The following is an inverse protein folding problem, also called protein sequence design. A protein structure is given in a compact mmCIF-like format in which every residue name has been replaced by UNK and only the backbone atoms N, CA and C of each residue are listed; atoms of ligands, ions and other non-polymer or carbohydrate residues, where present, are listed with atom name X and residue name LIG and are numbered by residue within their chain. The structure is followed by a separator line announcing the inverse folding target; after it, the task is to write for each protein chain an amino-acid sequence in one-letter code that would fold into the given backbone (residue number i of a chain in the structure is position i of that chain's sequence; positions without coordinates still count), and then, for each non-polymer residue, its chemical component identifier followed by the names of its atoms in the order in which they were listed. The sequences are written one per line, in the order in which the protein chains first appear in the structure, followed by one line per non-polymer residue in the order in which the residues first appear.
data_IF_502334520971
#
_entry.id   IF_502334520971
#
_cell.length_a   1.000
_cell.length_b   1.000
_cell.length_c   1.000
_cell.angle_alpha   90.00
_cell.angle_beta   90.00
_cell.angle_gamma   90.00
#
_symmetry.space_group_name_H-M   'P 1'
#
loop_
_entity.id
_entity.type
_entity.pdbx_description
1 polymer ?
#
# COMPACT_ATOMS: atom_id res chain seq x y z
N UNK A 1 -6.43 -8.76 -22.78
CA UNK A 1 -6.12 -7.80 -21.95
C UNK A 1 -5.22 -7.01 -21.94
N UNK A 2 -5.19 -5.69 -20.86
CA UNK A 2 -3.94 -5.03 -21.07
C UNK A 2 -3.62 -3.85 -22.33
N UNK A 3 -4.78 -3.60 -23.17
CA UNK A 3 -4.11 -2.93 -24.29
C UNK A 3 -3.03 -1.67 -24.21
N UNK A 4 -3.02 -0.85 -22.40
CA UNK A 4 -2.31 0.00 -22.49
C UNK A 4 -0.96 -0.45 -22.71
N UNK A 5 -0.54 -1.92 -21.98
CA UNK A 5 0.89 -2.17 -22.19
C UNK A 5 1.54 -3.26 -23.44
N UNK A 6 0.40 -3.92 -24.06
CA UNK A 6 0.73 -4.90 -25.32
C UNK A 6 -0.56 -4.16 -26.48
N UNK A 7 -0.55 -3.22 -26.82
CA UNK A 7 -1.63 -2.61 -28.18
C UNK A 7 -0.32 -2.28 -28.79
N UNK A 8 -0.42 -2.37 -30.14
CA UNK A 8 0.49 -1.74 -30.92
C UNK A 8 1.51 -0.35 -30.86
N UNK A 9 2.99 -0.93 -30.87
CA UNK A 9 3.72 0.84 -30.31
C UNK A 9 3.88 0.62 -28.84
N UNK A 10 3.37 0.04 -28.01
CA UNK A 10 3.49 0.05 -26.22
C UNK A 10 4.63 -1.02 -26.05
N UNK A 11 5.26 -0.64 -24.85
CA UNK A 11 6.72 -0.56 -24.67
C UNK A 11 6.73 -2.19 -24.56
N UNK A 12 5.51 -2.73 -24.11
CA UNK A 12 5.96 -4.20 -23.40
C UNK A 12 5.61 -5.27 -24.60
N UNK A 13 4.94 -4.79 -26.06
CA UNK A 13 4.76 -5.49 -26.86
C UNK A 13 6.11 -5.07 -27.90
N UNK A 14 6.79 -4.04 -28.19
CA UNK A 14 7.86 -3.60 -28.60
C UNK A 14 8.56 -4.76 -27.91
N UNK A 15 9.07 -4.86 -26.81
CA UNK A 15 9.64 -6.29 -26.20
C UNK A 15 9.76 -7.57 -26.80
N UNK A 16 8.29 -7.99 -26.84
CA UNK A 16 7.92 -9.27 -27.15
C UNK A 16 8.50 -9.44 -29.00
N UNK A 17 7.96 -7.97 -29.45
CA UNK A 17 8.51 -8.29 -30.98
C UNK A 17 10.13 -8.16 -31.54
N UNK A 18 10.41 -7.55 -30.76
CA UNK A 18 12.18 -7.22 -30.96
C UNK A 18 13.02 -8.24 -30.33
N UNK A 19 12.21 -9.52 -29.73
CA UNK A 19 12.88 -10.38 -28.64
C UNK A 19 13.94 -10.34 -28.00
N UNK A 20 13.93 -9.03 -27.25
CA UNK A 20 15.04 -8.26 -26.16
C UNK A 20 13.96 -8.60 -24.97
N UNK A 21 14.33 -9.42 -24.10
CA UNK A 21 13.83 -9.35 -22.78
C UNK A 21 14.72 -8.80 -21.71
N UNK A 22 13.84 -7.53 -20.92
CA UNK A 22 14.71 -6.82 -20.03
C UNK A 22 13.88 -7.23 -18.75
N UNK A 23 14.33 -6.96 -17.40
CA UNK A 23 14.01 -6.67 -16.23
C UNK A 23 12.84 -5.76 -15.80
N UNK A 24 12.09 -6.55 -14.85
CA UNK A 24 10.87 -5.85 -14.94
C UNK A 24 10.44 -5.78 -13.53
N UNK A 25 9.05 -5.06 -13.33
CA UNK A 25 8.45 -5.06 -12.15
C UNK A 25 6.65 -4.82 -12.56
N UNK A 26 6.35 -5.94 -12.55
CA UNK A 26 4.76 -6.52 -12.98
C UNK A 26 4.16 -6.13 -11.47
N UNK A 27 3.26 -4.45 -11.60
CA UNK A 27 2.92 -4.25 -10.41
C UNK A 27 1.53 -3.98 -11.11
N UNK A 28 0.22 -4.58 -9.75
CA UNK A 28 -1.11 -4.43 -10.20
C UNK A 28 -1.90 -5.36 -9.40
N UNK A 29 -3.22 -5.08 -8.86
CA UNK A 29 -4.20 -5.91 -8.35
C UNK A 29 -4.26 -7.10 -8.87
N UNK A 30 -4.38 -8.32 -8.10
CA UNK A 30 -4.73 -9.53 -8.09
C UNK A 30 -5.30 -9.89 -9.57
N UNK A 31 -5.23 -10.73 -10.15
CA UNK A 31 -5.57 -11.77 -11.52
C UNK A 31 -5.74 -11.10 -12.38
N UNK A 32 -5.00 -10.07 -13.15
CA UNK A 32 -4.82 -9.34 -13.79
C UNK A 32 -4.07 -9.68 -14.77
N UNK A 33 -3.17 -11.06 -14.43
CA UNK A 33 -2.46 -11.67 -15.31
C UNK A 33 -0.74 -11.44 -14.95
N UNK A 34 -0.29 -11.11 -14.32
CA UNK A 34 0.79 -11.05 -14.05
C UNK A 34 2.03 -12.16 -14.12
N UNK A 35 1.89 -13.05 -13.24
CA UNK A 35 1.91 -14.88 -13.99
C UNK A 35 1.92 -14.89 -14.89
N UNK A 36 0.94 -15.15 -15.88
CA UNK A 36 0.60 -15.49 -17.15
C UNK A 36 1.12 -14.56 -18.22
N UNK A 37 1.43 -13.45 -17.98
CA UNK A 37 2.10 -12.59 -18.59
C UNK A 37 3.77 -12.74 -18.71
N UNK A 38 4.22 -12.89 -17.50
CA UNK A 38 5.60 -13.69 -17.50
C UNK A 38 6.25 -14.54 -18.04
N UNK A 39 5.00 -15.74 -17.97
CA UNK A 39 5.01 -17.41 -19.37
C UNK A 39 4.56 -17.12 -20.29
N UNK A 40 3.83 -16.47 -20.71
CA UNK A 40 3.83 -15.69 -22.29
C UNK A 40 5.29 -15.31 -22.99
N UNK A 41 6.02 -14.45 -21.56
CA UNK A 41 7.38 -13.86 -22.19
C UNK A 41 8.73 -14.67 -22.12
N UNK A 42 8.26 -16.06 -21.01
CA UNK A 42 9.31 -16.87 -21.44
C UNK A 42 9.06 -17.75 -22.69
N UNK A 43 7.97 -18.18 -23.07
CA UNK A 43 7.57 -18.40 -24.35
C UNK A 43 8.49 -18.17 -25.46
N UNK A 44 7.60 -16.60 -25.62
CA UNK A 44 8.14 -15.94 -26.76
C UNK A 44 9.64 -15.43 -27.06
N UNK A 45 10.04 -15.62 -25.95
CA UNK A 45 11.81 -15.51 -25.96
C UNK A 45 12.43 -16.47 -25.78
N UNK A 46 12.15 -17.96 -25.90
CA UNK A 46 12.87 -19.49 -25.79
C UNK A 46 13.78 -19.10 -24.87
N UNK A 47 12.71 -18.71 -23.23
CA UNK A 47 14.59 -18.77 -21.89
C UNK A 47 12.94 -19.86 -20.82
N UNK A 48 14.25 -20.42 -20.41
CA UNK A 48 13.62 -21.16 -19.50
C UNK A 48 13.05 -20.42 -18.34
N UNK A 49 11.75 -21.20 -17.84
CA UNK A 49 11.09 -20.13 -16.66
C UNK A 49 11.44 -20.76 -15.13
N UNK A 50 11.91 -20.02 -14.71
CA UNK A 50 11.74 -20.33 -13.04
C UNK A 50 10.84 -19.42 -12.35
N UNK A 51 10.36 -20.38 -11.77
CA UNK A 51 9.06 -19.02 -10.31
C UNK A 51 9.96 -19.27 -9.51
N UNK A 52 9.44 -18.51 -8.43
CA UNK A 52 9.55 -18.19 -6.96
C UNK A 52 8.33 -17.43 -6.22
N UNK A 53 8.47 -17.94 -5.22
CA UNK A 53 7.05 -16.80 -4.59
C UNK A 53 7.89 -16.11 -3.47
N UNK A 54 7.86 -15.62 -3.23
CA UNK A 54 8.52 -14.71 -2.01
C UNK A 54 7.64 -14.96 -0.51
N UNK A 55 6.20 -15.47 -0.66
CA UNK A 55 5.53 -16.23 0.90
C UNK A 55 6.68 -17.68 0.95
N UNK A 56 6.91 -18.21 0.16
CA UNK A 56 7.56 -19.45 0.64
C UNK A 56 8.94 -19.50 0.04
N UNK A 57 9.69 -19.00 -0.44
CA UNK A 57 10.77 -19.20 -0.93
C UNK A 57 11.91 -18.45 0.13
N UNK A 58 13.28 -19.07 0.24
CA UNK A 58 13.92 -17.78 0.80
C UNK A 58 15.59 -17.99 0.13
N UNK A 59 16.30 -17.96 0.91
CA UNK A 59 17.84 -17.84 0.07
C UNK A 59 18.64 -18.56 -0.01
N UNK A 60 17.92 -19.86 0.12
CA UNK A 60 18.70 -20.95 -0.32
C UNK A 60 18.03 -21.05 -2.05
N UNK A 61 16.24 -20.96 -1.40
CA UNK A 61 15.64 -21.65 -3.50
C UNK A 61 16.44 -20.06 -4.08
N UNK A 62 16.67 -19.09 -3.91
CA UNK A 62 17.42 -18.15 -4.90
C UNK A 62 18.40 -18.47 -5.56
N UNK A 63 19.18 -19.56 -4.47
CA UNK A 63 20.55 -19.82 -4.83
C UNK A 63 20.66 -20.93 -5.92
N UNK A 64 19.28 -22.10 -5.53
CA UNK A 64 19.25 -22.77 -6.61
C UNK A 64 18.63 -22.79 -8.02
N UNK A 65 17.96 -22.00 -7.90
CA UNK A 65 17.49 -20.85 -9.25
C UNK A 65 18.72 -20.62 -10.08
N UNK A 66 19.62 -20.08 -9.10
CA UNK A 66 21.11 -19.40 -10.21
C UNK A 66 21.76 -20.40 -10.62
N UNK A 67 21.62 -21.86 -9.70
CA UNK A 67 22.79 -22.33 -10.17
C UNK A 67 21.65 -23.18 -11.56
N UNK A 68 20.47 -23.10 -11.24
CA UNK A 68 20.07 -23.94 -12.74
C UNK A 68 19.68 -23.10 -13.51
N UNK A 69 19.73 -21.66 -13.80
CA UNK A 69 19.85 -20.72 -14.67
C UNK A 69 21.50 -20.96 -14.97
N UNK A 70 22.48 -20.88 -14.39
CA UNK A 70 24.38 -21.44 -15.06
C UNK A 70 24.13 -22.73 -15.75
N UNK A 71 23.57 -23.28 -15.20
CA UNK A 71 23.87 -24.96 -15.94
C UNK A 71 22.55 -24.71 -17.47
N UNK A 72 21.50 -23.97 -17.68
CA UNK A 72 20.78 -24.08 -18.41
C UNK A 72 21.55 -23.21 -19.14
N UNK A 73 22.08 -22.24 -19.13
CA UNK A 73 23.14 -20.82 -19.88
C UNK A 73 24.13 -22.12 -20.83
N UNK A 74 25.45 -22.73 -19.64
CA UNK A 74 25.84 -23.57 -20.23
C UNK A 74 26.04 -24.81 -21.05
N UNK A 75 24.73 -25.47 -20.96
CA UNK A 75 24.07 -26.82 -21.36
C UNK A 75 23.34 -26.31 -22.51
N UNK A 76 22.47 -25.10 -22.88
CA UNK A 76 21.35 -25.27 -23.85
C UNK A 76 21.45 -23.92 -24.13
N UNK A 77 22.47 -23.32 -23.52
CA UNK A 77 22.55 -21.95 -24.67
C UNK A 77 21.56 -20.76 -24.33
N UNK A 78 20.67 -21.08 -23.72
CA UNK A 78 19.11 -20.60 -23.16
C UNK A 78 19.33 -19.87 -21.99
N UNK A 79 18.73 -18.05 -22.24
CA UNK A 79 18.76 -17.12 -21.04
C UNK A 79 17.46 -18.04 -19.81
N UNK A 80 17.33 -17.43 -19.21
CA UNK A 80 16.53 -18.16 -17.39
C UNK A 80 15.90 -16.63 -17.41
N UNK A 81 14.43 -16.38 -17.50
CA UNK A 81 13.68 -15.88 -17.01
C UNK A 81 13.45 -15.75 -15.33
N UNK A 82 13.41 -15.44 -14.34
CA UNK A 82 13.35 -15.32 -13.04
C UNK A 82 12.32 -15.07 -12.41
N UNK A 83 10.93 -15.65 -11.75
CA UNK A 83 9.83 -14.79 -12.23
C UNK A 83 9.61 -15.18 -10.37
N UNK A 84 9.17 -13.63 -9.72
CA UNK A 84 9.37 -13.94 -7.96
C UNK A 84 7.87 -12.98 -7.87
N UNK A 85 6.74 -14.05 -7.44
CA UNK A 85 5.93 -13.65 -7.32
C UNK A 85 5.47 -12.71 -5.82
N UNK A 86 4.97 -11.56 -5.33
CA UNK A 86 4.37 -11.25 -4.12
C UNK A 86 6.34 -10.68 -3.95
N UNK A 87 6.86 -10.34 -4.64
CA UNK A 87 8.14 -9.74 -4.38
C UNK A 87 8.83 -8.73 -3.20
N UNK A 88 7.63 -7.98 -2.40
CA UNK A 88 7.77 -7.48 -1.80
C UNK A 88 7.70 -8.02 -0.62
N UNK A 89 7.21 -9.46 -0.35
CA UNK A 89 7.59 -9.87 0.81
C UNK A 89 8.64 -10.74 1.40
N UNK A 90 9.95 -10.24 0.07
CA UNK A 90 11.10 -10.27 0.23
C UNK A 90 11.76 -9.04 1.01
N UNK A 91 12.44 -9.46 1.98
CA UNK A 91 13.16 -8.70 2.99
C UNK A 91 14.50 -7.73 1.86
N UNK A 92 15.24 -6.60 2.18
CA UNK A 92 16.01 -6.38 1.32
C UNK A 92 17.28 -7.01 1.39
N UNK A 93 18.03 -8.04 1.91
CA UNK A 93 18.82 -8.99 1.36
C UNK A 93 18.44 -9.69 0.73
N UNK A 94 16.95 -9.77 1.00
CA UNK A 94 16.81 -11.49 -0.31
C UNK A 94 16.83 -10.48 -1.87
N UNK A 95 15.85 -9.33 -1.89
CA UNK A 95 16.19 -8.45 -3.18
C UNK A 95 17.05 -7.86 -3.50
N UNK A 96 18.56 -7.99 -2.60
CA UNK A 96 19.57 -7.33 -3.00
C UNK A 96 20.40 -9.10 -3.54
N UNK A 97 20.05 -10.19 -3.27
CA UNK A 97 20.82 -11.55 -3.87
C UNK A 97 20.51 -11.46 -5.16
N UNK A 98 19.50 -10.82 -5.83
CA UNK A 98 19.30 -11.10 -7.68
C UNK A 98 20.42 -9.57 -8.36
N UNK A 99 20.98 -8.84 -7.53
CA UNK A 99 21.30 -7.95 -8.44
C UNK A 99 22.88 -8.30 -9.40
N UNK A 100 23.56 -9.13 -8.66
CA UNK A 100 24.95 -9.31 -9.19
C UNK A 100 24.49 -10.52 -10.42
N UNK A 101 23.27 -11.24 -10.50
CA UNK A 101 23.08 -12.07 -11.50
C UNK A 101 21.93 -11.32 -12.58
N UNK A 102 21.33 -10.45 -12.11
CA UNK A 102 20.83 -9.17 -13.21
C UNK A 102 21.93 -8.37 -13.58
N UNK A 103 22.59 -7.93 -13.25
CA UNK A 103 23.93 -7.32 -13.72
C UNK A 103 24.76 -7.95 -14.73
N UNK A 104 24.70 -8.59 -14.29
CA UNK A 104 25.56 -9.88 -15.33
C UNK A 104 25.17 -10.48 -16.27
N UNK A 105 23.46 -10.46 -16.94
CA UNK A 105 22.51 -10.94 -17.85
C UNK A 105 22.27 -12.30 -17.79
N UNK A 106 22.95 -13.42 -16.47
CA UNK A 106 22.75 -14.56 -16.63
C UNK A 106 20.71 -14.58 -16.22
N UNK A 107 20.34 -13.82 -15.96
CA UNK A 107 19.00 -13.98 -15.62
C UNK A 107 18.57 -12.27 -16.01
N UNK A 108 16.88 -12.56 -16.46
CA UNK A 108 16.18 -11.54 -16.39
C UNK A 108 15.25 -12.00 -15.52
N UNK A 109 15.15 -10.70 -14.65
CA UNK A 109 14.26 -10.76 -13.17
C UNK A 109 13.03 -9.96 -14.02
N UNK A 110 11.89 -10.79 -13.29
CA UNK A 110 10.41 -10.61 -13.54
C UNK A 110 9.95 -10.65 -12.01
N UNK A 111 9.43 -9.44 -11.55
CA UNK A 111 9.41 -9.37 -9.99
C UNK A 111 7.67 -8.85 -10.61
N UNK A 112 6.80 -9.88 -9.47
CA UNK A 112 4.91 -9.38 -9.13
C UNK A 112 4.95 -8.93 -8.31
N UNK A 113 4.05 -7.69 -7.52
CA UNK A 113 3.84 -6.97 -6.80
C UNK A 113 2.08 -6.37 -6.81
N UNK A 114 1.20 -6.56 -5.43
CA UNK A 114 -0.02 -5.65 -5.16
C UNK A 114 0.59 -4.56 -4.53
N UNK A 115 1.89 -4.61 -4.54
CA UNK A 115 1.90 -3.41 -3.68
C UNK A 115 2.48 -2.63 -4.44
N UNK A 116 2.86 -1.16 -3.98
CA UNK A 116 3.15 -0.07 -4.50
C UNK A 116 5.04 -0.25 -4.23
N UNK A 117 5.44 -0.29 -5.73
CA UNK A 117 7.37 -1.09 -6.10
C UNK A 117 7.83 0.14 -5.59
N UNK A 118 7.44 1.55 -5.33
CA UNK A 118 8.41 2.78 -4.78
C UNK A 118 8.24 2.33 -3.05
N UNK A 119 7.68 1.73 -2.59
CA UNK A 119 7.42 1.95 -1.23
C UNK A 119 8.64 0.33 -0.61
N UNK A 120 8.01 -0.61 -1.30
CA UNK A 120 8.59 -2.20 -0.82
C UNK A 120 9.52 -2.56 -1.72
N UNK A 121 9.87 -2.29 -2.88
CA UNK A 121 10.99 -3.20 -3.41
C UNK A 121 12.71 -1.58 -3.53
N UNK A 122 13.60 -2.29 -3.07
CA UNK A 122 14.64 -1.70 -2.86
C UNK A 122 14.91 -0.85 -4.47
N UNK A 123 15.90 0.07 -4.03
CA UNK A 123 16.27 1.28 -5.16
C UNK A 123 17.17 1.22 -6.21
N UNK A 124 18.07 -0.28 -5.70
CA UNK A 124 19.27 -0.50 -6.25
C UNK A 124 18.54 -1.95 -7.53
N UNK A 125 17.14 -2.55 -7.25
CA UNK A 125 16.49 -3.09 -7.78
C UNK A 125 15.56 -2.49 -9.06
N UNK A 126 15.02 -1.36 -8.55
CA UNK A 126 14.28 -0.60 -9.37
C UNK A 126 14.84 0.36 -10.17
N UNK A 127 16.40 0.45 -10.04
CA UNK A 127 16.83 1.49 -10.96
C UNK A 127 17.76 0.11 -12.15
N UNK A 128 17.37 -1.20 -12.11
CA UNK A 128 17.43 -2.34 -13.12
C UNK A 128 16.62 -2.66 -13.65
N UNK A 129 15.15 -2.58 -12.98
CA UNK A 129 13.63 -2.94 -13.86
C UNK A 129 13.18 -1.96 -14.45
N UNK A 130 12.04 -2.20 -15.15
CA UNK A 130 10.96 -1.33 -15.99
C UNK A 130 10.42 -1.47 -14.85
N UNK A 131 9.05 -0.31 -14.75
CA UNK A 131 8.24 -0.62 -13.97
C UNK A 131 6.81 -0.74 -14.59
N UNK A 132 5.83 -1.95 -15.00
CA UNK A 132 4.63 -1.68 -16.02
C UNK A 132 3.34 -1.73 -14.56
N UNK A 133 2.15 -0.93 -14.94
CA UNK A 133 1.38 -1.04 -14.08
C UNK A 133 0.19 -1.80 -14.83
N UNK A 134 -0.69 -3.09 -14.51
CA UNK A 134 -1.23 -3.66 -14.73
C UNK A 134 -2.64 -2.71 -13.90
N UNK A 135 -3.56 -2.57 -15.02
CA UNK A 135 -4.95 -2.43 -14.73
C UNK A 135 -5.66 -3.66 -13.83
N UNK A 136 -6.89 -3.43 -13.69
CA UNK A 136 -7.89 -4.61 -13.79
C UNK A 136 -8.25 -4.45 -14.80
N UNK A 137 -9.11 -5.82 -14.84
CA UNK A 137 -9.19 -6.55 -16.26
C UNK A 137 -11.30 -4.74 -16.70
N UNK A 138 -10.92 -4.47 -17.86
CA UNK A 138 -12.50 -3.81 -18.24
C UNK A 138 -13.31 -5.09 -18.33
N UNK A 139 -14.88 -4.40 -17.94
CA UNK A 139 -16.24 -5.43 -18.53
C UNK A 139 -15.89 -5.82 -19.64
N UNK A 140 -15.34 -5.33 -21.08
CA UNK A 140 -15.06 -6.20 -22.16
C UNK A 140 -14.06 -7.33 -22.28
N UNK A 141 -13.02 -6.89 -21.35
CA UNK A 141 -11.98 -7.77 -21.59
C UNK A 141 -12.29 -9.24 -20.64
N UNK A 142 -13.21 -9.00 -19.73
CA UNK A 142 -13.39 -10.05 -19.09
C UNK A 142 -14.93 -10.79 -19.44
N UNK A 143 -15.37 -10.38 -20.53
CA UNK A 143 -16.50 -10.91 -21.39
C UNK A 143 -15.79 -11.60 -22.71
N UNK A 144 -14.38 -11.11 -23.07
CA UNK A 144 -13.63 -11.72 -23.34
C UNK A 144 -13.33 -13.40 -23.14
N UNK A 145 -12.57 -13.17 -21.73
CA UNK A 145 -11.88 -14.03 -21.59
C UNK A 145 -13.46 -15.23 -21.02
N UNK A 146 -14.47 -14.58 -20.80
CA UNK A 146 -15.78 -15.81 -20.56
C UNK A 146 -16.17 -16.32 -22.00
N UNK A 147 -15.96 -16.02 -22.86
CA UNK A 147 -16.20 -16.56 -23.81
C UNK A 147 -15.19 -17.58 -24.58
N UNK A 148 -14.29 -17.06 -24.03
CA UNK A 148 -12.90 -18.11 -24.42
C UNK A 148 -12.84 -19.22 -23.88
N UNK A 149 -13.05 -18.95 -22.32
CA UNK A 149 -13.14 -19.50 -21.28
C UNK A 149 -14.29 -21.15 -21.15
N UNK A 150 -15.27 -20.50 -21.79
CA UNK A 150 -16.51 -21.14 -22.48
C UNK A 150 -16.35 -21.95 -23.35
N UNK A 151 -15.80 -21.73 -24.47
CA UNK A 151 -15.95 -22.28 -25.81
C UNK A 151 -14.53 -23.58 -25.36
N UNK A 152 -13.24 -23.04 -24.80
CA UNK A 152 -12.38 -24.28 -24.69
C UNK A 152 -12.95 -24.97 -23.66
N UNK A 153 -13.54 -25.13 -22.36
CA UNK A 153 -13.49 -25.88 -21.00
C UNK A 153 -14.93 -26.53 -20.86
N UNK A 154 -15.99 -25.50 -21.26
CA UNK A 154 -17.17 -25.69 -20.67
C UNK A 154 -18.30 -25.67 -22.26
N UNK A 155 -17.90 -26.30 -23.71
CA UNK A 155 -18.25 -26.31 -24.60
C UNK A 155 -19.95 -26.28 -24.64
N UNK A 156 -20.25 -27.28 -23.74
CA UNK A 156 -22.04 -27.91 -23.72
C UNK A 156 -22.79 -26.82 -22.61
N UNK A 157 -22.02 -25.86 -22.00
CA UNK A 157 -23.05 -24.86 -21.33
C UNK A 157 -23.26 -23.91 -22.32
N UNK A 158 -24.50 -23.32 -22.07
CA UNK A 158 -24.83 -21.81 -23.00
C UNK A 158 -25.11 -20.69 -21.52
N UNK A 159 -24.65 -19.68 -21.66
CA UNK A 159 -25.02 -18.59 -20.54
C UNK A 159 -26.23 -17.48 -21.53
N UNK A 160 -26.76 -17.12 -20.83
CA UNK A 160 -27.96 -15.94 -21.35
C UNK A 160 -27.17 -14.68 -20.97
N UNK A 161 -27.52 -13.66 -21.53
CA UNK A 161 -27.21 -12.17 -21.37
C UNK A 161 -26.92 -12.05 -20.20
N UNK A 162 -28.16 -12.12 -19.50
CA UNK A 162 -28.30 -11.51 -17.95
C UNK A 162 -27.16 -12.43 -16.88
N UNK A 163 -27.30 -13.83 -16.57
CA UNK A 163 -25.95 -14.31 -16.69
C UNK A 163 -24.32 -14.12 -16.70
N UNK A 164 -24.09 -13.71 -17.69
CA UNK A 164 -22.89 -13.43 -18.53
C UNK A 164 -22.63 -11.83 -17.60
N UNK A 165 -23.17 -11.15 -18.12
CA UNK A 165 -23.26 -9.54 -17.24
C UNK A 165 -22.92 -9.39 -15.90
N UNK A 166 -23.48 -10.76 -14.98
CA UNK A 166 -23.54 -11.07 -13.83
C UNK A 166 -22.64 -11.69 -13.57
N UNK A 167 -21.80 -12.59 -14.00
CA UNK A 167 -20.15 -13.06 -13.91
C UNK A 167 -19.33 -12.03 -14.28
N UNK A 168 -19.47 -11.46 -15.20
CA UNK A 168 -18.63 -10.42 -15.33
C UNK A 168 -18.40 -8.93 -14.58
N UNK A 169 -20.06 -8.79 -13.54
CA UNK A 169 -19.52 -7.78 -12.51
C UNK A 169 -19.08 -8.66 -11.47
N UNK A 170 -19.65 -9.74 -11.19
CA UNK A 170 -19.30 -10.39 -10.29
C UNK A 170 -17.34 -10.56 -10.51
N UNK A 171 -16.85 -10.74 -11.35
CA UNK A 171 -15.42 -10.88 -11.63
C UNK A 171 -14.62 -9.88 -10.89
N UNK A 172 -15.42 -8.75 -11.33
CA UNK A 172 -14.95 -7.14 -10.77
C UNK A 172 -13.49 -6.84 -11.45
N UNK A 173 -12.84 -7.10 -12.56
CA UNK A 173 -11.46 -6.93 -13.15
C UNK A 173 -10.77 -7.76 -12.96
N UNK A 174 -10.80 -8.91 -11.99
CA UNK A 174 -10.01 -10.49 -11.76
C UNK A 174 -10.58 -11.55 -12.41
N UNK A 175 -9.82 -11.95 -13.65
CA UNK A 175 -10.01 -12.78 -14.65
C UNK A 175 -9.80 -14.32 -13.48
N UNK A 176 -8.86 -14.54 -12.67
CA UNK A 176 -9.08 -15.35 -11.44
C UNK A 176 -10.23 -15.96 -11.12
N UNK A 177 -11.14 -14.79 -10.48
CA UNK A 177 -12.27 -14.84 -9.98
C UNK A 177 -13.17 -15.46 -10.67
N UNK A 178 -13.33 -14.84 -12.21
CA UNK A 178 -14.02 -15.15 -13.10
C UNK A 178 -13.99 -16.91 -13.89
N UNK A 179 -13.05 -17.28 -13.79
CA UNK A 179 -12.26 -18.62 -14.02
C UNK A 179 -13.04 -19.51 -12.55
N UNK A 180 -12.41 -19.21 -11.44
CA UNK A 180 -13.25 -19.94 -10.09
C UNK A 180 -14.59 -20.26 -10.19
N UNK A 181 -14.98 -18.89 -10.92
CA UNK A 181 -16.84 -18.79 -10.85
C UNK A 181 -17.38 -19.46 -11.95
N UNK A 182 -16.43 -19.88 -13.21
CA UNK A 182 -16.69 -20.94 -14.05
C UNK A 182 -16.61 -22.80 -13.47
N UNK A 183 -15.22 -23.05 -12.92
CA UNK A 183 -15.47 -23.96 -12.34
C UNK A 183 -16.39 -24.28 -11.28
N UNK A 184 -16.62 -23.36 -10.81
CA UNK A 184 -17.83 -23.98 -9.86
C UNK A 184 -19.27 -24.37 -10.16
N UNK A 185 -20.03 -23.14 -11.03
CA UNK A 185 -21.28 -23.40 -12.30
C UNK A 185 -20.65 -24.57 -13.23
N UNK A 186 -19.73 -24.73 -13.58
CA UNK A 186 -19.31 -26.30 -14.46
C UNK A 186 -20.07 -27.77 -13.60
N UNK A 187 -19.23 -27.38 -12.49
CA UNK A 187 -19.69 -28.59 -11.37
C UNK A 187 -21.35 -28.37 -10.91
N UNK A 188 -21.82 -27.82 -10.20
CA UNK A 188 -22.93 -27.29 -10.48
C UNK A 188 -24.30 -28.07 -11.45
N UNK A 189 -23.69 -27.36 -12.36
CA UNK A 189 -24.34 -28.16 -13.99
C UNK A 189 -24.57 -29.03 -13.81
N UNK A 190 -23.26 -29.85 -14.11
CA UNK A 190 -22.64 -31.40 -14.44
C UNK A 190 -23.53 -32.07 -13.35
N UNK A 191 -23.62 -31.77 -12.03
CA UNK A 191 -24.73 -32.14 -11.32
C UNK A 191 -25.68 -32.47 -11.18
N UNK A 192 -26.85 -30.94 -11.57
CA UNK A 192 -28.34 -30.58 -12.16
C UNK A 192 -28.64 -30.89 -13.67
N UNK A 193 -27.08 -31.93 -14.53
CA UNK A 193 -28.13 -32.05 -15.48
C UNK A 193 -28.40 -30.63 -16.55
N UNK A 194 -27.95 -29.70 -16.43
CA UNK A 194 -28.53 -28.34 -16.98
C UNK A 194 -27.49 -28.20 -17.53
N UNK A 195 -27.53 -27.82 -19.04
CA UNK A 195 -26.98 -26.58 -19.99
C UNK A 195 -27.23 -25.54 -20.31
N UNK A 196 -28.22 -24.87 -19.53
CA UNK A 196 -28.37 -23.29 -19.96
C UNK A 196 -28.40 -22.66 -18.21
N UNK A 197 -27.23 -21.85 -17.91
CA UNK A 197 -27.12 -21.18 -17.03
C UNK A 197 -27.76 -19.48 -17.42
N UNK A 198 -28.72 -19.22 -16.53
CA UNK A 198 -29.57 -17.86 -16.13
C UNK A 198 -29.58 -17.33 -15.09
N UNK A 199 -29.39 -16.18 -14.83
CA UNK A 199 -29.58 -15.74 -13.43
C UNK A 199 -29.97 -16.19 -12.26
N UNK A 200 -30.55 -17.02 -12.33
CA UNK A 200 -31.54 -17.29 -10.89
C UNK A 200 -30.53 -19.00 -10.48
N UNK A 201 -30.04 -19.87 -11.49
CA UNK A 201 -29.38 -21.10 -11.70
C UNK A 201 -27.84 -20.19 -11.07
N UNK A 202 -27.25 -19.38 -11.77
CA UNK A 202 -26.18 -18.62 -11.33
C UNK A 202 -26.22 -18.42 -9.52
N UNK A 203 -27.31 -16.93 -9.26
CA UNK A 203 -27.03 -17.08 -7.87
C UNK A 203 -27.37 -18.10 -7.06
N UNK A 204 -28.21 -19.51 -7.14
CA UNK A 204 -28.29 -20.65 -6.60
C UNK A 204 -26.82 -21.59 -6.26
N UNK A 205 -25.85 -21.37 -7.43
CA UNK A 205 -24.90 -22.01 -7.70
C UNK A 205 -23.45 -21.61 -6.84
N UNK A 206 -23.63 -20.05 -7.03
CA UNK A 206 -22.94 -19.14 -6.43
C UNK A 206 -23.48 -18.67 -4.49
N UNK A 207 -24.59 -19.33 -4.29
CA UNK A 207 -25.00 -18.22 -2.82
C UNK A 207 -24.23 -18.42 -1.97
N UNK A 208 -23.46 -19.84 -1.42
CA UNK A 208 -22.75 -20.40 -0.69
C UNK A 208 -21.17 -19.46 -1.09
N UNK A 209 -21.01 -18.90 -2.02
CA UNK A 209 -19.67 -18.28 -2.55
C UNK A 209 -19.66 -17.19 -2.60
N UNK A 210 -20.86 -16.57 -2.83
CA UNK A 210 -21.14 -14.95 -3.02
C UNK A 210 -20.76 -14.11 -1.69
N UNK A 211 -21.02 -14.45 -0.83
CA UNK A 211 -20.51 -14.22 0.28
C UNK A 211 -18.80 -14.06 0.77
N UNK A 212 -18.28 -15.17 0.08
CA UNK A 212 -16.79 -15.44 0.36
C UNK A 212 -16.35 -14.23 -0.88
N UNK A 213 -16.61 -14.08 -2.43
CA UNK A 213 -16.07 -13.35 -3.28
C UNK A 213 -16.40 -11.97 -3.43
N UNK A 214 -16.69 -11.42 -2.42
CA UNK A 214 -16.87 -9.46 -2.23
C UNK A 214 -15.49 -8.76 -1.12
N UNK A 215 -14.26 -10.16 -1.65
CA UNK A 215 -13.44 -9.53 -1.28
C UNK A 215 -12.24 -8.48 -2.09
N UNK A 216 -12.50 -7.64 -2.65
CA UNK A 216 -11.78 -6.71 -2.76
C UNK A 216 -12.42 -6.19 -4.20
N UNK A 217 -13.54 -6.01 -4.54
CA UNK A 217 -14.22 -5.36 -5.47
C UNK A 217 -15.01 -4.48 -4.94
N UNK A 218 -15.22 -3.50 -6.28
CA UNK A 218 -15.38 -1.98 -5.66
C UNK A 218 -16.97 -1.86 -4.89
N UNK A 219 -17.63 -2.79 -4.19
CA UNK A 219 -18.65 -2.83 -3.86
C UNK A 219 -17.88 -3.03 -2.20
N UNK A 220 -16.35 -3.74 -1.95
CA UNK A 220 -15.93 -3.71 -0.87
C UNK A 220 -15.04 -2.75 -0.43
N UNK A 221 -14.45 -1.46 -1.61
CA UNK A 221 -14.51 -0.46 -1.54
C UNK A 221 -15.22 0.57 -0.85
N UNK A 222 -16.26 0.66 -1.55
CA UNK A 222 -17.48 1.20 -0.86
C UNK A 222 -17.74 1.21 0.27
N UNK A 223 -17.69 -0.12 0.87
CA UNK A 223 -18.30 -0.31 2.47
C UNK A 223 -17.29 -0.17 3.56
N UNK A 224 -16.01 -0.69 3.20
CA UNK A 224 -15.03 0.28 3.77
C UNK A 224 -15.07 1.32 3.65
N UNK A 225 -15.30 2.08 2.61
CA UNK A 225 -15.03 4.49 2.63
C UNK A 225 -16.50 4.31 3.41
N UNK A 226 -17.74 3.80 3.34
CA UNK A 226 -19.19 4.36 4.31
C UNK A 226 -18.61 3.97 5.65
N UNK A 227 -17.69 2.79 6.06
CA UNK A 227 -17.39 2.68 7.54
C UNK A 227 -16.84 3.99 7.57
N UNK A 228 -15.36 4.22 7.30
CA UNK A 228 -14.87 5.42 7.65
C UNK A 228 -15.50 6.80 7.79
N UNK A 229 -16.17 7.12 6.82
CA UNK A 229 -17.27 8.05 6.75
C UNK A 229 -18.38 8.01 7.69
N UNK A 230 -18.94 7.07 7.65
CA UNK A 230 -20.16 7.02 9.45
C UNK A 230 -18.80 7.26 10.69
N UNK A 231 -18.22 6.37 11.02
CA UNK A 231 -16.88 6.68 12.45
C UNK A 231 -16.51 8.19 12.02
N UNK A 232 -15.78 8.94 10.88
CA UNK A 232 -15.60 10.54 10.94
C UNK A 232 -16.78 10.98 11.40
N UNK A 233 -17.89 10.48 10.44
CA UNK A 233 -19.45 11.98 11.21
C UNK A 233 -19.95 11.67 12.48
N UNK A 234 -19.37 10.72 13.04
CA UNK A 234 -19.65 10.26 14.65
C UNK A 234 -20.95 9.43 14.30
N UNK A 235 -21.17 8.92 13.44
CA UNK A 235 -22.64 7.69 13.70
C UNK A 235 -22.23 6.12 14.31
N UNK A 236 -22.32 5.84 15.46
CA UNK A 236 -21.77 4.17 15.91
C UNK A 236 -22.61 3.65 15.42
N UNK A 237 -23.80 3.79 14.86
CA UNK A 237 -24.97 2.79 14.61
C UNK A 237 -24.59 2.54 13.12
N UNK A 238 -24.10 3.47 12.10
CA UNK A 238 -24.16 3.35 10.60
C UNK A 238 -22.32 2.67 10.83
N UNK A 239 -21.50 2.97 11.65
CA UNK A 239 -20.25 2.18 11.76
C UNK A 239 -20.36 0.74 12.16
N UNK A 240 -21.30 0.27 12.99
CA UNK A 240 -21.49 -1.02 13.04
C UNK A 240 -21.80 -1.44 12.10
N UNK A 241 -23.51 -1.16 11.58
CA UNK A 241 -23.72 -1.24 10.55
C UNK A 241 -22.37 -2.20 9.49
N UNK A 242 -22.00 -1.46 9.00
CA UNK A 242 -20.81 -1.40 7.70
C UNK A 242 -19.78 -2.21 7.94
N UNK A 243 -18.90 -2.35 9.63
CA UNK A 243 -18.60 -3.60 9.96
C UNK A 243 -18.73 -4.85 10.15
N UNK A 244 -20.02 -4.69 10.52
CA UNK A 244 -20.75 -5.92 10.61
C UNK A 244 -21.33 -7.03 9.31
N UNK A 245 -21.89 -5.97 8.48
CA UNK A 245 -21.67 -6.43 6.54
C UNK A 245 -20.59 -6.32 6.20
N UNK A 246 -19.61 -6.31 6.14
CA UNK A 246 -18.32 -6.26 5.69
C UNK A 246 -17.92 -8.19 6.43
N UNK A 247 -18.23 -7.93 7.55
CA UNK A 247 -17.41 -9.26 8.11
C UNK A 247 -18.56 -10.46 7.49
N UNK A 248 -19.88 -10.39 7.46
CA UNK A 248 -20.68 -11.25 6.84
C UNK A 248 -20.71 -11.43 5.47
N UNK A 249 -20.28 -10.30 4.73
CA UNK A 249 -19.45 -10.40 3.44
C UNK A 249 -18.44 -10.90 3.05
N UNK A 250 -17.73 -11.76 4.21
CA UNK A 250 -16.18 -12.42 4.57
C UNK A 250 -14.98 -11.60 4.51
N UNK A 251 -14.86 -10.23 4.46
CA UNK A 251 -13.69 -9.58 4.84
C UNK A 251 -13.01 -10.10 5.95
N UNK A 252 -11.82 -9.94 5.68
CA UNK A 252 -10.62 -10.68 6.92
C UNK A 252 -10.91 -9.22 7.61
N UNK A 253 -11.21 -9.85 9.06
CA UNK A 253 -11.15 -8.90 10.07
C UNK A 253 -10.40 -8.45 10.49
N UNK A 254 -8.68 -9.24 10.52
CA UNK A 254 -7.42 -8.46 10.21
C UNK A 254 -6.96 -7.49 9.33
N UNK A 255 -7.50 -7.18 8.15
CA UNK A 255 -7.93 -6.17 7.31
C UNK A 255 -8.62 -5.39 7.90
N UNK A 256 -10.31 -5.37 8.44
CA UNK A 256 -10.60 -4.52 9.12
C UNK A 256 -9.99 -3.48 9.80
N UNK A 257 -9.72 -4.63 11.12
CA UNK A 257 -8.55 -3.98 12.25
C UNK A 257 -7.38 -2.87 11.93
N UNK A 258 -6.46 -3.48 10.74
CA UNK A 258 -5.93 -2.29 9.65
C UNK A 258 -6.25 -1.28 9.76
N UNK A 259 -7.76 -1.01 9.21
CA UNK A 259 -8.58 -0.08 8.89
C UNK A 259 -8.94 0.86 10.05
N UNK A 260 -9.34 0.16 11.27
CA UNK A 260 -9.71 0.89 12.36
C UNK A 260 -8.42 1.45 12.45
N UNK A 261 -7.25 0.75 13.43
CA UNK A 261 -6.32 1.45 13.96
C UNK A 261 -6.01 2.72 12.99
N UNK A 262 -6.01 2.51 11.19
CA UNK A 262 -6.04 4.18 10.47
C UNK A 262 -7.08 5.08 10.76
N UNK A 263 -8.29 4.97 11.34
CA UNK A 263 -8.93 5.62 11.36
C UNK A 263 -8.64 6.26 12.93
N UNK A 264 -8.09 5.20 14.03
CA UNK A 264 -7.90 5.99 15.42
C UNK A 264 -6.47 7.20 14.54
N UNK A 265 -5.92 7.07 13.89
CA UNK A 265 -4.57 7.82 13.79
C UNK A 265 -5.21 9.04 12.90
N UNK A 266 -5.63 8.91 11.89
CA UNK A 266 -6.25 9.68 10.89
C UNK A 266 -7.39 10.56 11.28
N UNK A 267 -8.54 10.16 12.11
CA UNK A 267 -9.73 10.99 12.25
C UNK A 267 -9.89 11.54 13.78
N UNK A 268 -9.18 10.80 14.81
CA UNK A 268 -9.22 11.46 15.79
C UNK A 268 -7.71 12.04 16.10
N UNK A 269 -6.45 11.34 15.86
CA UNK A 269 -5.37 11.84 16.29
C UNK A 269 -5.36 12.25 17.93
N UNK A 270 -4.81 13.22 18.13
CA UNK A 270 -4.46 13.77 19.65
C UNK A 270 -5.68 14.20 20.09
N UNK A 271 -6.82 14.01 19.35
CA UNK A 271 -7.95 14.89 20.11
C UNK A 271 -8.36 13.83 21.16
N UNK A 272 -8.36 12.65 20.76
CA UNK A 272 -8.08 11.19 22.06
C UNK A 272 -7.32 10.09 21.78
N UNK A 273 -6.22 10.04 22.61
CA UNK A 273 -4.40 9.80 22.43
C UNK A 273 -5.06 7.73 22.65
N UNK A 274 -6.14 7.76 23.36
CA UNK A 274 -6.52 6.45 23.56
C UNK A 274 -7.07 5.56 22.35
N UNK A 275 -7.52 6.09 21.90
CA UNK A 275 -8.19 5.75 20.63
C UNK A 275 -6.96 4.71 19.73
N UNK A 276 -6.32 5.35 19.59
CA UNK A 276 -5.03 4.29 18.82
C UNK A 276 -4.75 3.22 19.77
N UNK A 277 -4.51 3.34 21.17
CA UNK A 277 -4.41 1.90 22.05
C UNK A 277 -5.67 1.08 22.40
N UNK A 278 -6.91 1.19 22.10
CA UNK A 278 -7.96 0.73 21.87
C UNK A 278 -8.06 -0.22 20.98
N UNK A 279 -7.39 0.93 19.43
CA UNK A 279 -7.48 0.02 18.05
C UNK A 279 -6.52 -1.24 18.34
N UNK A 280 -5.73 -0.84 18.98
CA UNK A 280 -4.27 -1.92 18.87
C UNK A 280 -4.62 -2.80 19.75
N UNK A 281 -5.26 -2.43 21.18
CA UNK A 281 -5.60 -3.80 21.47
C UNK A 281 -6.90 -4.71 20.99
N UNK A 282 -7.43 -3.94 20.44
CA UNK A 282 -8.63 -4.68 19.41
C UNK A 282 -8.31 -6.02 18.69
N UNK A 283 -7.19 -5.07 17.86
CA UNK A 283 -6.37 -6.54 16.68
C UNK A 283 -5.68 -7.07 17.42
N UNK A 284 -5.14 -6.74 18.93
CA UNK A 284 -4.40 -8.19 19.25
C UNK A 284 -5.63 -9.42 19.79
N UNK A 285 -6.73 -8.52 20.72
CA UNK A 285 -7.85 -9.38 21.20
C UNK A 285 -7.99 -10.57 20.30
N UNK A 286 -8.61 -9.81 18.81
CA UNK A 286 -9.16 -10.52 17.64
C UNK A 286 -7.74 -12.00 17.11
N UNK A 287 -6.56 -11.17 17.22
CA UNK A 287 -5.52 -12.60 17.22
C UNK A 287 -5.16 -13.30 18.28
N UNK A 288 -6.12 -12.85 19.33
CA UNK A 288 -5.83 -14.12 20.59
C UNK A 288 -6.59 -15.15 20.47
N UNK A 289 -8.58 -14.32 20.43
CA UNK A 289 -9.26 -15.37 20.53
C UNK A 289 -9.75 -15.93 18.95
N UNK A 290 -9.77 -15.20 18.05
CA UNK A 290 -10.19 -15.19 16.61
C UNK A 290 -11.84 -15.36 16.47
N UNK A 291 -12.05 -15.76 15.65
CA UNK A 291 -13.90 -15.34 15.17
C UNK A 291 -14.57 -16.47 15.66
N UNK A 292 -15.51 -16.47 16.62
CA UNK A 292 -16.45 -15.46 16.37
C UNK A 292 -16.22 -14.14 17.66
N UNK A 293 -15.36 -14.72 18.11
CA UNK A 293 -15.04 -14.25 19.74
C UNK A 293 -14.31 -12.64 19.94
N UNK A 294 -13.60 -12.77 19.08
CA UNK A 294 -12.83 -11.83 18.73
C UNK A 294 -13.33 -10.03 17.96
N UNK A 295 -14.19 -10.89 17.20
CA UNK A 295 -15.09 -9.52 16.33
C UNK A 295 -15.44 -8.89 17.29
N UNK A 296 -16.05 -9.31 18.11
CA UNK A 296 -16.75 -8.27 19.61
C UNK A 296 -15.86 -7.37 19.91
N UNK A 297 -14.37 -7.22 20.22
CA UNK A 297 -13.49 -6.34 20.37
C UNK A 297 -13.09 -5.42 19.44
N UNK A 298 -13.18 -5.53 18.17
CA UNK A 298 -12.99 -5.07 17.22
C UNK A 298 -14.42 -3.59 16.35
N UNK A 299 -15.65 -4.64 17.03
CA UNK A 299 -17.00 -3.82 17.20
C UNK A 299 -16.95 -2.96 18.27
N UNK A 300 -16.16 -3.27 19.36
CA UNK A 300 -15.88 -2.09 20.71
C UNK A 300 -15.08 -1.20 20.00
N UNK A 301 -14.13 -1.61 19.38
CA UNK A 301 -13.22 -0.33 18.99
C UNK A 301 -13.79 0.70 17.89
N UNK A 302 -14.68 -0.14 17.00
CA UNK A 302 -15.36 1.02 16.01
C UNK A 302 -16.43 2.05 16.72
N UNK A 303 -16.97 1.70 17.56
CA UNK A 303 -17.99 2.08 18.33
C UNK A 303 -17.47 3.27 18.93
N UNK A 304 -16.30 3.13 19.76
CA UNK A 304 -15.44 4.06 20.24
C UNK A 304 -14.86 5.13 19.46
N UNK A 305 -14.57 4.42 18.52
CA UNK A 305 -13.79 5.45 17.70
C UNK A 305 -15.14 6.39 16.59
N UNK A 306 -16.26 5.90 16.90
CA UNK A 306 -17.46 6.47 16.04
C UNK A 306 -17.73 7.68 17.26
N UNK A 307 -17.55 7.65 18.38
CA UNK A 307 -17.88 9.30 19.39
C UNK A 307 -17.10 9.31 20.01
N UNK A 308 -16.06 8.64 19.84
CA UNK A 308 -14.97 10.16 20.32
C UNK A 308 -14.73 11.49 19.59
N UNK A 309 -14.30 12.25 19.82
CA UNK A 309 -13.60 13.67 19.40
C UNK A 309 -12.92 13.29 18.25
N UNK A 310 -13.39 14.14 17.36
CA UNK A 310 -12.62 13.81 15.67
C UNK A 310 -11.92 14.92 15.63
N UNK A 311 -10.44 14.69 15.32
CA UNK A 311 -9.51 15.61 14.65
C UNK A 311 -8.18 14.96 13.29
N UNK A 312 -8.41 15.56 12.48
CA UNK A 312 -7.33 14.98 11.40
C UNK A 312 -6.15 16.03 11.53
N UNK A 313 -5.95 16.63 12.74
CA UNK A 313 -4.54 18.02 12.71
C UNK A 313 -3.42 17.42 12.18
N UNK A 314 -3.13 16.41 12.73
CA UNK A 314 -2.08 15.38 12.82
C UNK A 314 -1.32 14.81 11.73
N UNK A 315 -2.76 14.48 10.76
CA UNK A 315 -2.49 13.91 9.22
C UNK A 315 -2.35 15.19 8.30
N UNK A 316 -3.15 16.62 8.57
CA UNK A 316 -3.01 17.56 7.88
C UNK A 316 -1.67 18.09 8.41
N UNK A 317 -0.92 18.09 9.02
CA UNK A 317 0.62 18.83 9.85
C UNK A 317 1.42 17.46 9.08
N UNK A 318 1.53 16.46 8.98
CA UNK A 318 2.12 15.73 8.33
C UNK A 318 2.09 15.72 6.81
N UNK A 319 1.17 15.85 6.11
CA UNK A 319 0.97 16.27 4.59
C UNK A 319 1.88 17.81 4.14
N UNK A 320 1.20 18.63 4.93
CA UNK A 320 1.69 19.83 4.72
C UNK A 320 3.29 19.54 4.88
N UNK A 321 4.01 18.89 5.68
CA UNK A 321 5.59 18.84 6.20
C UNK A 321 6.11 18.20 5.25
N UNK A 322 5.50 17.12 4.20
CA UNK A 322 6.32 16.42 3.19
C UNK A 322 6.13 16.79 2.12
N UNK A 323 5.08 17.70 1.76
CA UNK A 323 4.93 18.91 0.52
C UNK A 323 5.82 19.72 0.81
N UNK A 324 6.08 20.22 1.86
CA UNK A 324 7.37 21.50 2.50
C UNK A 324 8.49 21.05 2.25
N UNK A 325 8.84 19.61 2.43
CA UNK A 325 10.47 18.93 2.37
C UNK A 325 10.88 18.59 0.69
N UNK A 326 9.43 17.86 0.23
CA UNK A 326 10.12 17.97 -1.15
C UNK A 326 10.13 19.06 -2.16
N UNK A 327 9.76 20.12 -1.50
CA UNK A 327 9.80 21.46 -2.68
C UNK A 327 10.88 22.32 -1.94
N UNK A 328 11.74 22.20 -0.68
CA UNK A 328 12.60 22.57 -0.10
C UNK A 328 14.11 22.31 -0.39
N UNK A 329 13.92 20.89 -0.83
CA UNK A 329 14.99 20.05 -0.88
C UNK A 329 16.31 20.14 0.22
N UNK A 330 17.23 19.33 0.21
CA UNK A 330 17.84 18.80 1.41
C UNK A 330 18.62 20.03 2.19
N UNK A 331 18.56 20.55 3.36
CA UNK A 331 18.90 21.80 4.04
C UNK A 331 20.07 21.07 5.16
N UNK A 332 21.15 21.23 5.84
CA UNK A 332 21.90 21.08 6.39
C UNK A 332 21.44 21.32 7.77
N UNK A 333 21.63 20.17 9.00
CA UNK A 333 21.40 20.76 10.35
C UNK A 333 22.20 21.46 10.34
N UNK A 334 21.83 22.78 11.60
CA UNK A 334 22.44 23.61 12.20
C UNK A 334 23.21 22.82 13.01
N UNK A 335 24.34 23.98 13.38
CA UNK A 335 25.53 23.64 13.87
C UNK A 335 25.15 23.11 15.60
N UNK A 336 24.53 24.00 16.13
CA UNK A 336 24.11 23.76 17.09
C UNK A 336 23.33 23.00 18.12
N UNK A 337 22.55 22.19 16.27
CA UNK A 337 21.74 21.14 16.85
C UNK A 337 22.33 19.71 16.67
N UNK A 338 24.03 19.73 16.48
CA UNK A 338 24.28 18.51 15.80
C UNK A 338 25.12 18.55 17.27
N UNK A 339 25.18 16.64 17.44
CA UNK A 339 26.12 15.99 18.55
C UNK A 339 27.16 16.66 18.40
N UNK A 340 27.81 16.63 19.60
CA UNK A 340 29.37 16.92 19.61
C UNK A 340 30.15 15.36 20.24
N UNK A 341 29.89 14.51 20.25
CA UNK A 341 30.60 13.41 21.21
C UNK A 341 31.99 13.21 21.26
N UNK A 342 32.98 13.60 20.21
CA UNK A 342 34.36 14.32 19.93
C UNK A 342 34.67 15.04 20.18
N UNK A 343 36.07 15.16 20.92
CA UNK A 343 37.09 16.92 20.35
C UNK A 343 36.99 17.33 19.53
N UNK A 344 37.25 16.79 18.45
CA UNK A 344 37.14 16.84 17.16
C UNK A 344 35.77 17.16 16.59
N UNK A 345 34.37 16.95 16.57
CA UNK A 345 33.54 17.86 16.44
C UNK A 345 33.08 18.81 17.12
N UNK A 346 33.69 18.65 18.69
CA UNK A 346 33.23 20.57 19.17
C UNK A 346 34.50 21.25 18.84
N UNK A 347 35.69 20.89 18.15
CA UNK A 347 36.62 21.89 17.66
C UNK A 347 35.70 22.36 16.21
N UNK A 348 35.02 21.78 15.37
CA UNK A 348 33.89 22.36 14.46
C UNK A 348 32.70 22.37 14.60
N UNK A 349 32.84 23.21 16.19
CA UNK A 349 31.81 23.91 16.63
C UNK A 349 30.37 23.38 16.88
N UNK A 350 30.20 21.72 16.75
CA UNK A 350 29.03 20.96 16.90
C UNK A 350 28.54 21.27 18.22
N UNK A 351 26.92 21.72 18.60
CA UNK A 351 26.58 21.91 19.48
C UNK A 351 26.91 23.04 20.35
N UNK A 352 27.95 23.87 19.83
CA UNK A 352 28.16 25.62 20.06
C UNK A 352 26.70 26.27 20.30
N UNK A 353 26.33 26.91 21.17
CA UNK A 353 25.33 27.58 21.48
C UNK A 353 23.80 27.02 21.78
N UNK A 354 23.43 25.50 22.15
CA UNK A 354 22.77 24.29 22.30
C UNK A 354 22.30 24.80 23.62
N UNK A 355 21.01 25.52 24.07
CA UNK A 355 20.36 25.60 25.12
C UNK A 355 19.75 24.27 25.81
N UNK A 356 20.02 24.02 26.52
CA UNK A 356 19.57 22.53 27.34
C UNK A 356 18.12 23.04 27.61
N UNK A 357 16.92 22.28 27.04
CA UNK A 357 15.57 23.28 27.40
C UNK A 357 14.80 22.72 29.15
N UNK A 358 15.62 21.74 29.64
CA UNK A 358 15.87 20.93 30.80
C UNK A 358 16.33 21.79 31.71
N UNK A 359 17.22 22.89 31.31
CA UNK A 359 17.77 23.81 32.46
C UNK A 359 16.99 25.45 32.65
N UNK A 360 16.42 25.30 31.49
CA UNK A 360 15.93 26.88 31.48
C UNK A 360 14.27 26.74 32.26
N UNK A 361 13.40 27.67 32.60
CA UNK A 361 12.63 28.04 33.16
C UNK A 361 11.31 27.59 32.64
N UNK A 362 10.74 26.31 32.87
CA UNK A 362 9.77 25.91 32.63
C UNK A 362 10.07 24.48 31.66
N UNK A 363 11.23 24.09 31.19
CA UNK A 363 11.97 23.12 30.64
C UNK A 363 11.54 23.74 29.06
N UNK A 364 11.82 24.83 29.07
CA UNK A 364 11.20 25.83 28.00
C UNK A 364 12.40 26.60 26.70
N UNK A 365 13.71 26.68 26.32
CA UNK A 365 14.06 27.70 26.14
C UNK A 365 13.61 28.59 24.73
N UNK A 366 12.92 29.34 25.55
CA UNK A 366 12.14 30.63 24.57
C UNK A 366 13.22 31.64 23.89
N UNK A 367 12.90 31.45 22.34
CA UNK A 367 13.55 31.73 21.49
C UNK A 367 14.34 31.20 20.67
N UNK A 368 14.78 29.98 20.85
CA UNK A 368 15.28 28.70 20.23
C UNK A 368 14.90 28.49 19.00
N UNK A 369 15.32 28.45 18.10
CA UNK A 369 15.03 27.94 16.36
C UNK A 369 15.29 26.62 16.18
N UNK A 370 14.76 25.61 16.05
CA UNK A 370 14.99 24.16 15.75
C UNK A 370 14.88 24.10 14.15
N UNK A 371 14.31 24.59 13.22
CA UNK A 371 14.35 24.83 11.96
C UNK A 371 15.64 24.99 11.14
N UNK A 372 16.11 24.56 10.16
CA UNK A 372 17.34 24.55 9.46
C UNK A 372 17.78 26.04 9.40
N UNK A 373 19.00 26.73 9.16
CA UNK A 373 19.49 28.05 9.00
C UNK A 373 19.18 28.92 7.76
N UNK A 374 18.38 29.65 7.63
CA UNK A 374 17.66 30.41 6.35
C UNK A 374 16.87 30.28 6.24
N UNK A 375 15.71 29.02 6.69
CA UNK A 375 14.29 28.78 6.48
C UNK A 375 13.70 29.68 6.95
N UNK A 376 12.78 29.62 6.17
CA UNK A 376 11.28 30.48 7.10
C UNK A 376 10.25 30.09 7.98
N UNK A 377 10.08 30.82 9.50
CA UNK A 377 9.53 30.52 10.03
C UNK A 377 8.15 29.47 9.38
N UNK A 378 7.75 28.32 9.82
CA UNK A 378 6.45 27.58 8.95
C UNK A 378 5.93 26.67 10.58
N UNK A 379 4.56 26.84 10.05
CA UNK A 379 3.67 25.91 11.09
C UNK A 379 3.23 25.20 10.58
N UNK A 380 3.48 23.73 10.74
CA UNK A 380 2.73 22.70 9.72
C UNK A 380 2.18 22.37 11.31
N UNK A 381 1.83 22.16 12.43
CA UNK A 381 0.88 21.74 13.27
C UNK A 381 0.25 22.82 14.09
N UNK A 382 -1.50 22.45 13.58
CA UNK A 382 -2.49 23.44 13.92
C UNK A 382 -3.53 22.48 15.06
N UNK A 383 -3.51 22.49 16.44
CA UNK A 383 -4.24 21.92 17.11
C UNK A 383 -5.69 22.85 17.08
N UNK A 384 -6.59 21.36 16.82
CA UNK A 384 -8.01 21.57 16.91
C UNK A 384 -8.70 21.76 18.62
N UNK A 385 -9.66 22.33 18.49
CA UNK A 385 -10.50 23.13 19.76
C UNK A 385 -11.59 21.56 20.00
N UNK A 386 -10.70 20.75 19.75
CA UNK A 386 -11.78 19.50 20.12
C UNK A 386 -11.00 18.30 21.36
N UNK A 387 -11.50 17.79 22.31
CA UNK A 387 -10.94 16.90 22.93
C UNK A 387 -9.59 17.43 23.69
N UNK A 388 -8.90 16.38 23.66
CA UNK A 388 -7.42 16.73 24.71
C UNK A 388 -6.64 18.21 23.78
N UNK A 389 -6.69 18.14 22.34
CA UNK A 389 -6.00 18.70 21.58
C UNK A 389 -6.23 20.76 21.84
N UNK A 390 -7.57 20.82 22.72
CA UNK A 390 -7.83 22.13 23.35
C UNK A 390 -6.72 22.79 24.06
N UNK A 391 -6.20 21.92 24.95
CA UNK A 391 -5.12 21.75 26.11
C UNK A 391 -4.02 21.90 25.18
N UNK A 392 -4.00 21.49 24.32
CA UNK A 392 -2.37 21.26 23.48
C UNK A 392 -2.30 22.64 22.83
N UNK A 393 -3.49 23.50 22.16
CA UNK A 393 -3.58 24.33 21.62
C UNK A 393 -3.50 25.77 22.68
N UNK A 394 -3.76 25.32 23.48
CA UNK A 394 -3.69 26.70 24.79
C UNK A 394 -2.50 26.71 24.96
N UNK A 395 -1.93 25.37 25.39
CA UNK A 395 0.02 25.56 25.90
C UNK A 395 0.91 25.87 24.51
N UNK A 396 0.44 25.49 23.16
CA UNK A 396 1.06 25.85 22.11
C UNK A 396 1.56 27.43 21.72
N UNK A 397 -0.05 27.93 22.04
CA UNK A 397 -0.41 29.31 22.23
C UNK A 397 0.54 30.21 23.11
N UNK A 398 0.78 29.78 24.40
CA UNK A 398 1.67 30.55 25.05
C UNK A 398 3.14 29.99 24.66
N UNK A 399 3.59 29.03 24.32
CA UNK A 399 5.14 28.64 24.19
C UNK A 399 5.05 29.14 22.80
N UNK A 400 4.31 29.72 21.53
CA UNK A 400 4.50 30.01 20.79
C UNK A 400 4.47 31.95 20.93
N UNK A 401 4.19 32.02 22.01
CA UNK A 401 3.82 33.71 22.33
C UNK A 401 5.29 33.96 22.97
N UNK A 402 5.59 33.14 23.76
CA UNK A 402 6.82 33.27 24.48
C UNK A 402 8.65 32.87 23.79
N UNK A 403 8.60 32.66 22.96
CA UNK A 403 9.07 32.56 21.43
C UNK A 403 9.00 33.77 20.96
N UNK A 404 7.97 34.19 20.53
CA UNK A 404 7.95 35.65 19.69
C UNK A 404 8.72 36.58 20.60
N UNK A 405 8.38 36.64 21.66
CA UNK A 405 8.60 37.84 23.01
C UNK A 405 10.44 37.45 23.20
N UNK A 406 10.90 36.57 23.31
CA UNK A 406 12.49 36.10 23.22
C UNK A 406 13.12 36.80 22.37
N UNK A 407 11.96 36.64 21.12
CA UNK A 407 13.21 36.86 19.94
C UNK A 407 12.90 38.32 19.68
N UNK A 408 11.95 39.48 19.97
CA UNK A 408 11.70 40.29 19.60
C UNK A 408 12.76 41.22 20.90
N UNK A 409 12.96 40.50 21.52
CA UNK A 409 13.90 40.87 22.80
C UNK A 409 15.51 40.48 22.44
N UNK A 410 15.94 39.74 21.48
CA UNK A 410 17.29 39.53 21.43
C UNK A 410 17.85 40.41 20.26
N UNK A 411 18.90 41.49 20.87
CA UNK A 411 19.33 42.93 20.49
C UNK A 411 20.20 42.12 19.03
N UNK A 412 19.38 42.22 17.60
CA UNK A 412 20.32 42.11 16.95
C UNK A 412 19.04 42.02 15.17
N UNK A 413 18.18 41.81 15.79
CA UNK A 413 16.69 41.23 14.62
C UNK A 413 16.14 43.08 13.79
N UNK A 414 16.93 44.22 13.73
CA UNK A 414 16.51 45.29 13.66
C UNK A 414 17.31 45.59 12.42
N UNK A 415 16.75 46.18 11.37
CA UNK A 415 17.51 46.62 10.19
C UNK A 415 18.96 46.12 9.64
N UNK A 416 18.70 45.28 8.41
CA UNK A 416 18.96 45.66 6.95
C UNK A 416 17.87 46.27 6.05
N UNK A 417 17.46 47.43 6.51
CA UNK A 417 17.03 48.68 5.36
C UNK A 417 17.63 49.13 4.19
N UNK A 418 17.26 48.76 3.34
CA UNK A 418 17.40 49.90 2.29
C UNK A 418 18.57 50.92 2.65
N UNK A 419 19.11 51.17 1.99
CA UNK A 419 19.92 52.64 1.83
C UNK A 419 20.86 52.61 0.32
N UNK A 420 20.26 53.09 -0.53
CA UNK A 420 21.46 53.60 -1.59
C UNK A 420 22.55 52.56 -1.98
N UNK A 421 22.68 52.67 -3.56
CA UNK A 421 23.34 53.61 -4.52
C UNK A 421 23.67 52.55 -5.32
#
# INVERSE_FOLDING_TARGET
GQGDLLGPGKPLRLAFESKTPHSMILWGPPGVGKTTLARLMAEAFDAEFIALSAVFSGVKDIREAVQRAELTLAQNGRHTILFVDEVHRFNKAQQDAFLPYVEQGLITFIGATTENPSFEVNGALLSRAAVYVLKSLSEAELGELLERARAKALPDLEFDAAAKERLVGLADGDARRLLNALEIIHTAATTSERRVVDADFLQGALAKNLRRFDKGGEAFYDQISALHKSVRGSDPDASLYWFVRMLDGGADPLYLGRRIVRMATEDIGLADPRALQIALNAVETFERLGSPEGELALAEAVLYLAVTPKSNAVYSAWNAARAHVRQDGSRPVPERLRNAPTKLMKALGHGEGYRYAHDEQGAFAAGERYLPDGMADVTFYEPTPRGLEMRIGERLAQLREANRAAREAAPGAGSSGDSDA
#
